data_IF_442317090461
#
_entry.id   IF_442317090461
#
_cell.length_a   1.000
_cell.length_b   1.000
_cell.length_c   1.000
_cell.angle_alpha   90.00
_cell.angle_beta   90.00
_cell.angle_gamma   90.00
#
_symmetry.space_group_name_H-M   'P 1'
#
loop_
_entity.id
_entity.type
_entity.pdbx_description
1 polymer ?
#
# COMPACT_ATOMS: atom_id res chain seq x y z
N UNK A 1 -51.89 64.14 40.04
CA UNK A 1 -51.49 62.67 39.65
C UNK A 1 -53.20 61.70 40.11
N UNK A 2 -53.20 61.35 39.43
CA UNK A 2 -54.39 60.38 39.37
C UNK A 2 -53.88 58.64 38.76
N UNK A 3 -53.32 57.99 39.83
CA UNK A 3 -53.03 56.58 39.25
C UNK A 3 -54.09 55.86 38.40
N UNK A 4 -53.77 54.73 37.51
CA UNK A 4 -54.66 53.74 37.33
C UNK A 4 -55.58 53.15 38.33
N UNK A 5 -56.76 53.02 38.92
CA UNK A 5 -57.36 52.49 39.53
C UNK A 5 -57.13 51.14 39.58
N UNK A 6 -56.76 50.64 40.61
CA UNK A 6 -57.06 48.78 40.50
C UNK A 6 -58.49 48.43 41.09
N UNK A 7 -59.26 48.07 40.41
CA UNK A 7 -60.28 47.51 40.42
C UNK A 7 -60.37 46.00 41.60
N UNK A 8 -60.48 46.32 42.42
CA UNK A 8 -60.40 44.80 43.27
C UNK A 8 -61.78 43.88 43.76
N UNK A 9 -61.28 42.83 43.01
CA UNK A 9 -62.54 41.83 43.20
C UNK A 9 -62.45 41.59 44.17
N UNK A 10 -63.69 41.94 45.38
CA UNK A 10 -63.84 41.03 46.17
C UNK A 10 -64.87 39.96 46.47
N UNK A 11 -65.06 38.89 45.70
CA UNK A 11 -65.95 37.55 46.27
C UNK A 11 -65.54 36.55 45.05
N UNK A 12 -65.44 35.46 45.59
CA UNK A 12 -65.42 34.31 44.96
C UNK A 12 -66.10 34.35 43.30
N UNK A 13 -67.35 35.03 42.95
CA UNK A 13 -67.86 34.66 41.89
C UNK A 13 -66.99 35.82 40.77
N UNK A 14 -66.47 36.55 41.63
CA UNK A 14 -65.78 37.94 40.44
C UNK A 14 -64.35 37.13 40.18
N UNK A 15 -63.59 36.41 40.94
CA UNK A 15 -62.67 35.46 40.30
C UNK A 15 -63.31 34.14 39.85
N UNK A 16 -64.40 33.34 39.47
CA UNK A 16 -64.51 32.31 38.79
C UNK A 16 -64.82 32.98 37.35
N UNK A 17 -65.95 34.20 37.28
CA UNK A 17 -65.66 35.48 35.84
C UNK A 17 -64.63 35.34 35.59
N UNK A 18 -63.42 36.03 36.10
CA UNK A 18 -62.47 36.57 35.69
C UNK A 18 -61.94 35.51 34.72
N UNK A 19 -61.33 33.90 35.97
CA UNK A 19 -60.95 32.70 35.54
C UNK A 19 -61.68 32.22 33.82
N UNK A 20 -63.13 32.32 34.12
CA UNK A 20 -63.80 31.86 32.93
C UNK A 20 -63.99 32.84 31.43
N UNK A 21 -63.44 34.22 31.81
CA UNK A 21 -62.94 35.07 30.53
C UNK A 21 -61.32 35.18 30.15
N UNK A 22 -60.94 34.73 31.27
CA UNK A 22 -59.43 34.39 30.67
C UNK A 22 -59.47 32.56 30.01
N UNK A 23 -59.92 32.37 30.60
CA UNK A 23 -60.25 30.62 29.31
C UNK A 23 -61.17 30.97 28.34
N UNK A 24 -62.37 31.50 28.20
CA UNK A 24 -62.91 32.14 26.93
C UNK A 24 -62.05 32.88 25.86
N UNK A 25 -60.93 33.80 26.41
CA UNK A 25 -59.79 34.88 25.72
C UNK A 25 -58.89 33.53 24.99
N UNK A 26 -58.71 32.73 25.95
CA UNK A 26 -57.34 31.73 25.96
C UNK A 26 -57.92 31.07 24.35
N UNK A 27 -59.32 30.61 24.63
CA UNK A 27 -60.06 29.67 23.46
C UNK A 27 -60.43 30.47 22.29
N UNK A 28 -60.59 31.40 22.06
CA UNK A 28 -60.57 32.28 21.25
C UNK A 28 -59.22 33.04 20.85
N UNK A 29 -58.10 32.48 21.34
CA UNK A 29 -56.35 32.18 20.79
C UNK A 29 -56.37 31.17 19.68
N UNK A 30 -57.19 30.77 19.69
CA UNK A 30 -57.32 29.02 19.11
C UNK A 30 -57.76 29.90 17.26
N UNK A 31 -57.64 31.00 17.12
CA UNK A 31 -58.22 31.56 15.68
C UNK A 31 -56.66 30.52 14.87
N UNK A 32 -55.88 30.18 15.34
CA UNK A 32 -54.50 29.45 13.98
C UNK A 32 -54.54 28.19 14.65
N UNK A 33 -55.22 27.27 15.36
CA UNK A 33 -54.81 25.85 15.68
C UNK A 33 -54.74 25.15 14.72
N UNK A 34 -54.25 24.61 13.70
CA UNK A 34 -53.89 23.97 12.63
C UNK A 34 -53.51 22.51 12.66
N UNK A 35 -54.04 21.64 13.32
CA UNK A 35 -53.29 20.35 13.66
C UNK A 35 -52.33 19.76 12.89
N UNK A 36 -52.90 19.90 11.65
CA UNK A 36 -53.24 18.66 10.26
C UNK A 36 -52.04 20.12 9.73
N UNK A 37 -51.76 21.11 9.50
CA UNK A 37 -50.46 21.56 9.22
C UNK A 37 -48.90 21.74 10.18
N UNK A 38 -49.23 21.37 11.06
CA UNK A 38 -48.32 21.20 12.46
C UNK A 38 -47.62 19.68 11.77
N UNK A 39 -48.33 19.15 11.80
CA UNK A 39 -48.52 17.21 11.64
C UNK A 39 -47.49 17.59 10.48
N UNK A 40 -47.94 18.20 9.19
CA UNK A 40 -47.45 18.29 7.65
C UNK A 40 -45.14 18.84 7.81
N UNK A 41 -45.80 19.77 8.39
CA UNK A 41 -44.62 20.48 8.94
C UNK A 41 -43.61 19.51 9.83
N UNK A 42 -43.85 18.74 10.82
CA UNK A 42 -43.07 18.04 11.75
C UNK A 42 -42.80 16.75 10.73
N UNK A 43 -43.72 16.13 9.76
CA UNK A 43 -43.27 15.28 8.79
C UNK A 43 -42.01 15.91 7.70
N UNK A 44 -42.38 16.92 7.26
CA UNK A 44 -41.17 17.30 6.73
C UNK A 44 -40.00 17.56 7.48
N UNK A 45 -39.73 17.98 8.58
CA UNK A 45 -39.06 18.15 9.62
C UNK A 45 -38.37 17.24 9.48
N UNK A 46 -38.84 15.81 10.18
CA UNK A 46 -38.63 14.93 10.52
C UNK A 46 -37.87 14.18 9.23
N UNK A 47 -38.52 13.97 8.41
CA UNK A 47 -37.62 13.22 6.75
C UNK A 47 -36.76 13.92 6.26
N UNK A 48 -37.03 15.30 6.77
CA UNK A 48 -35.22 16.01 6.20
C UNK A 48 -34.53 15.84 7.12
N UNK A 49 -34.43 15.83 8.57
CA UNK A 49 -33.55 15.41 9.63
C UNK A 49 -33.02 14.23 9.69
N UNK A 50 -33.89 12.86 8.83
CA UNK A 50 -33.48 11.53 8.58
C UNK A 50 -32.54 11.73 7.65
N UNK A 51 -33.00 12.77 6.68
CA UNK A 51 -31.92 12.65 5.10
C UNK A 51 -30.69 13.04 5.16
N UNK A 52 -30.78 14.56 6.23
CA UNK A 52 -29.35 15.08 7.00
C UNK A 52 -28.66 13.95 7.63
N UNK A 53 -29.54 12.96 8.54
CA UNK A 53 -28.35 11.97 9.48
C UNK A 53 -28.18 11.02 8.13
N UNK A 54 -28.94 10.77 6.93
CA UNK A 54 -28.18 9.34 6.39
C UNK A 54 -27.04 10.39 5.09
N UNK A 55 -27.26 11.46 4.98
CA UNK A 55 -25.93 12.02 4.20
C UNK A 55 -24.86 11.64 4.90
N UNK A 56 -24.89 12.76 6.15
CA UNK A 56 -23.96 12.50 7.08
C UNK A 56 -22.93 11.17 7.38
N UNK A 57 -24.23 10.04 7.75
CA UNK A 57 -23.44 8.75 7.52
C UNK A 57 -22.66 8.07 6.63
N UNK A 58 -23.41 8.30 5.18
CA UNK A 58 -22.82 7.89 4.45
C UNK A 58 -21.51 8.83 3.97
N UNK A 59 -21.71 9.86 4.35
CA UNK A 59 -20.34 10.90 3.52
C UNK A 59 -18.95 10.09 4.50
N UNK A 60 -19.44 9.63 5.54
CA UNK A 60 -18.54 9.38 6.58
C UNK A 60 -17.23 8.24 6.21
N UNK A 61 -18.90 7.05 6.07
CA UNK A 61 -18.75 6.25 5.47
C UNK A 61 -17.85 5.95 4.21
N UNK A 62 -18.22 7.23 3.18
CA UNK A 62 -17.12 7.12 2.05
C UNK A 62 -15.88 7.79 2.16
N UNK A 63 -15.60 8.97 3.08
CA UNK A 63 -14.36 9.28 3.33
C UNK A 63 -13.71 8.24 4.07
N UNK A 64 -14.25 7.47 5.31
CA UNK A 64 -13.11 6.34 5.63
C UNK A 64 -13.09 5.08 4.75
N UNK A 65 -13.58 4.83 3.56
CA UNK A 65 -13.17 3.88 2.66
C UNK A 65 -12.23 4.52 1.95
N UNK A 66 -12.35 5.73 1.14
CA UNK A 66 -11.32 6.41 0.30
C UNK A 66 -10.26 6.51 1.16
N UNK A 67 -10.14 6.86 2.16
CA UNK A 67 -8.89 7.16 3.00
C UNK A 67 -7.71 5.26 3.15
N UNK A 68 -8.85 4.26 3.42
CA UNK A 68 -8.19 2.92 3.08
C UNK A 68 -7.89 2.47 1.66
N UNK A 69 -9.06 3.21 0.75
CA UNK A 69 -8.07 2.84 -0.59
C UNK A 69 -7.36 3.85 -0.93
N UNK A 70 -6.71 5.04 -0.14
CA UNK A 70 -5.54 5.53 -0.39
C UNK A 70 -4.64 5.04 0.19
N UNK A 71 -4.81 4.09 1.36
CA UNK A 71 -3.47 3.60 1.58
C UNK A 71 -3.29 2.42 1.13
N UNK A 72 -3.84 1.62 0.53
CA UNK A 72 -4.19 0.30 0.00
C UNK A 72 -3.07 0.64 -1.07
N UNK A 73 -3.76 1.97 -1.82
CA UNK A 73 -2.69 2.22 -3.08
C UNK A 73 -1.35 2.67 -2.77
N UNK A 74 -1.06 3.01 -2.10
CA UNK A 74 0.27 3.61 -1.89
C UNK A 74 0.98 2.30 -1.51
N UNK A 75 0.64 1.05 -0.37
CA UNK A 75 1.31 0.15 0.08
C UNK A 75 1.26 -0.72 -1.46
N UNK A 76 0.39 -0.53 -2.32
CA UNK A 76 1.00 -1.66 -3.32
C UNK A 76 1.74 -1.16 -4.74
N UNK A 77 1.49 0.50 -4.04
CA UNK A 77 2.68 1.33 -5.39
C UNK A 77 4.07 1.20 -4.63
N UNK A 78 3.71 1.35 -3.48
CA UNK A 78 5.43 0.69 -3.11
C UNK A 78 6.16 -0.61 -3.20
N UNK A 79 4.90 -1.56 -2.88
CA UNK A 79 5.83 -3.40 -3.35
C UNK A 79 5.65 -3.50 -5.11
N UNK A 80 5.08 -2.60 -5.78
CA UNK A 80 5.32 -2.69 -7.45
C UNK A 80 6.47 -1.82 -7.54
N UNK A 81 7.08 -0.54 -6.66
CA UNK A 81 8.55 -0.13 -7.28
C UNK A 81 9.66 -1.03 -6.56
N UNK A 82 9.28 -1.69 -5.39
CA UNK A 82 10.71 -3.00 -5.37
C UNK A 82 10.37 -3.99 -6.07
N UNK A 83 9.29 -4.36 -6.73
CA UNK A 83 9.47 -5.46 -7.52
C UNK A 83 9.76 -5.23 -9.01
N UNK A 84 9.69 -3.76 -9.80
CA UNK A 84 9.79 -3.29 -10.89
C UNK A 84 11.71 -3.35 -10.34
N UNK A 85 12.47 -3.25 -9.30
CA UNK A 85 13.73 -3.14 -9.11
C UNK A 85 14.59 -4.47 -9.09
N UNK A 86 13.81 -5.25 -8.68
CA UNK A 86 13.95 -6.67 -8.02
C UNK A 86 14.17 -6.96 -9.85
N UNK A 87 12.94 -7.00 -10.59
CA UNK A 87 13.02 -7.34 -12.03
C UNK A 87 13.91 -6.65 -12.55
N UNK A 88 14.59 -5.84 -12.66
CA UNK A 88 14.73 -5.13 -13.19
C UNK A 88 16.73 -5.58 -12.87
N UNK A 89 17.12 -5.87 -11.73
CA UNK A 89 18.31 -6.67 -11.47
C UNK A 89 18.27 -8.05 -11.96
N UNK A 90 17.41 -8.45 -12.11
CA UNK A 90 17.39 -9.69 -12.34
C UNK A 90 17.42 -10.07 -14.43
N UNK A 91 16.92 -8.71 -14.87
CA UNK A 91 17.18 -8.84 -16.19
C UNK A 91 18.28 -8.54 -16.79
N UNK A 92 19.17 -7.72 -16.03
CA UNK A 92 20.69 -7.06 -16.08
C UNK A 92 21.07 -8.23 -15.73
N UNK A 93 20.64 -9.67 -14.68
CA UNK A 93 21.87 -10.41 -14.75
C UNK A 93 21.31 -11.75 -15.67
N UNK A 94 20.29 -11.56 -16.41
CA UNK A 94 20.37 -12.69 -17.41
C UNK A 94 20.74 -11.99 -18.50
N UNK A 95 21.00 -10.52 -18.92
CA UNK A 95 21.56 -10.30 -20.12
C UNK A 95 23.12 -10.66 -20.07
N UNK A 96 23.67 -10.24 -18.69
CA UNK A 96 25.15 -10.67 -18.33
C UNK A 96 25.25 -11.95 -19.08
N UNK A 97 24.41 -13.02 -18.35
CA UNK A 97 23.95 -14.49 -18.70
C UNK A 97 24.36 -15.19 -20.03
N UNK A 98 23.60 -14.48 -21.25
CA UNK A 98 23.02 -14.23 -21.55
C UNK A 98 24.40 -14.38 -23.47
N UNK A 99 24.90 -13.13 -22.70
CA UNK A 99 26.25 -12.54 -23.27
C UNK A 99 27.26 -13.92 -23.50
N UNK A 100 27.29 -14.08 -22.06
CA UNK A 100 28.51 -15.26 -21.39
C UNK A 100 28.09 -16.24 -22.41
N UNK A 101 26.78 -16.69 -22.42
CA UNK A 101 26.47 -18.18 -22.95
C UNK A 101 26.95 -18.07 -24.83
N UNK A 102 26.35 -16.71 -25.44
CA UNK A 102 26.75 -16.26 -26.86
C UNK A 102 28.14 -16.81 -27.12
N UNK A 103 29.14 -15.96 -25.55
CA UNK A 103 30.55 -16.61 -25.36
C UNK A 103 30.93 -17.81 -25.77
N UNK A 104 30.52 -18.44 -24.91
CA UNK A 104 30.75 -19.84 -24.53
C UNK A 104 30.53 -20.66 -25.91
N UNK A 105 29.72 -20.46 -26.45
CA UNK A 105 28.81 -21.37 -27.32
C UNK A 105 30.00 -20.91 -28.78
N UNK A 106 30.76 -20.10 -28.86
CA UNK A 106 31.29 -19.43 -29.65
C UNK A 106 32.99 -20.20 -29.33
N UNK A 107 33.01 -20.60 -28.45
CA UNK A 107 34.60 -20.97 -27.65
C UNK A 107 35.84 -19.73 -27.36
N UNK A 108 34.96 -18.93 -27.40
CA UNK A 108 35.87 -17.83 -26.80
C UNK A 108 36.03 -17.33 -25.06
N UNK A 109 35.38 -18.13 -24.41
CA UNK A 109 35.45 -17.76 -23.30
C UNK A 109 36.79 -18.47 -22.32
N UNK A 110 37.48 -17.22 -22.18
CA UNK A 110 38.49 -17.85 -20.93
C UNK A 110 38.13 -18.42 -19.19
N UNK A 111 39.19 -18.73 -19.00
CA UNK A 111 38.70 -19.52 -17.05
C UNK A 111 39.09 -17.81 -16.50
N UNK A 112 39.88 -16.79 -16.99
CA UNK A 112 40.01 -15.44 -16.73
C UNK A 112 38.29 -14.50 -16.38
N UNK A 113 38.10 -14.97 -17.72
CA UNK A 113 36.04 -13.90 -17.87
C UNK A 113 35.42 -14.64 -17.05
N UNK A 114 35.18 -16.26 -17.00
CA UNK A 114 34.50 -16.93 -16.19
C UNK A 114 34.41 -16.59 -14.57
N UNK A 115 35.60 -16.26 -14.60
CA UNK A 115 36.35 -16.37 -13.10
C UNK A 115 36.13 -14.41 -12.60
N UNK A 116 35.80 -13.48 -13.19
CA UNK A 116 35.63 -12.43 -13.45
C UNK A 116 33.71 -12.43 -13.18
N UNK A 117 33.11 -12.88 -13.88
CA UNK A 117 31.71 -13.01 -13.82
C UNK A 117 30.74 -13.93 -13.13
N UNK A 118 31.78 -14.88 -12.67
CA UNK A 118 31.23 -15.08 -11.42
C UNK A 118 31.85 -14.82 -9.71
N UNK A 119 32.56 -14.12 -9.87
CA UNK A 119 33.22 -13.08 -8.74
C UNK A 119 32.31 -11.93 -9.04
N UNK A 120 31.61 -11.28 -9.85
CA UNK A 120 30.83 -10.12 -10.05
C UNK A 120 29.55 -10.75 -9.57
N UNK A 121 28.81 -11.95 -9.99
CA UNK A 121 27.65 -12.16 -9.45
C UNK A 121 27.46 -12.76 -8.15
N UNK A 122 28.71 -13.22 -7.56
CA UNK A 122 28.73 -13.50 -5.83
C UNK A 122 28.62 -11.85 -5.31
N UNK A 123 29.14 -11.18 -5.98
CA UNK A 123 29.26 -9.90 -5.48
C UNK A 123 28.15 -9.04 -4.93
N UNK A 124 27.54 -9.15 -6.52
CA UNK A 124 26.71 -7.69 -6.52
C UNK A 124 24.89 -8.66 -6.94
N UNK A 125 24.77 -9.93 -7.14
CA UNK A 125 23.71 -10.51 -7.35
C UNK A 125 23.71 -12.10 -6.46
N UNK A 126 24.08 -11.97 -5.43
CA UNK A 126 24.27 -13.03 -4.61
C UNK A 126 23.16 -13.81 -3.98
N UNK A 127 21.93 -12.68 -3.97
CA UNK A 127 20.82 -13.91 -3.50
C UNK A 127 20.21 -14.72 -4.71
N UNK A 128 19.96 -13.85 -6.02
CA UNK A 128 19.80 -14.50 -7.26
C UNK A 128 20.66 -15.62 -8.08
N UNK A 129 21.94 -15.56 -7.50
CA UNK A 129 23.50 -16.71 -7.48
C UNK A 129 22.45 -17.59 -6.78
N UNK A 130 21.77 -17.79 -5.46
CA UNK A 130 21.47 -18.63 -4.71
C UNK A 130 20.11 -19.27 -4.71
N UNK A 131 19.64 -18.28 -5.32
CA UNK A 131 17.98 -18.52 -5.51
C UNK A 131 18.17 -19.74 -7.03
N UNK A 132 18.90 -19.20 -8.12
CA UNK A 132 19.26 -19.99 -9.21
C UNK A 132 20.18 -21.05 -9.10
N UNK A 133 20.93 -21.19 -8.00
CA UNK A 133 21.39 -21.89 -7.74
C UNK A 133 22.99 -22.08 -9.12
N UNK A 134 23.33 -20.84 -9.50
CA UNK A 134 24.27 -20.67 -10.69
C UNK A 134 25.67 -20.63 -10.35
N UNK A 135 26.14 -21.90 -9.48
CA UNK A 135 26.94 -22.49 -9.18
C UNK A 135 26.78 -24.10 -10.21
N UNK A 136 26.13 -24.19 -10.29
CA UNK A 136 26.05 -25.98 -11.09
C UNK A 136 26.48 -25.39 -12.85
N UNK A 137 26.11 -23.73 -12.72
CA UNK A 137 26.41 -24.03 -14.35
C UNK A 137 28.12 -23.28 -14.39
N UNK A 138 28.60 -22.77 -13.11
CA UNK A 138 29.99 -23.01 -13.00
C UNK A 138 31.03 -23.86 -13.67
N UNK A 139 30.41 -25.14 -12.67
CA UNK A 139 31.06 -26.88 -13.55
C UNK A 139 30.67 -26.77 -14.76
N UNK A 140 30.06 -26.73 -15.41
CA UNK A 140 29.50 -27.30 -17.00
C UNK A 140 30.08 -26.40 -17.63
N UNK A 141 30.46 -25.29 -17.12
CA UNK A 141 31.30 -24.24 -18.26
C UNK A 141 32.86 -24.57 -17.32
N UNK A 142 33.13 -24.69 -16.44
CA UNK A 142 34.26 -24.15 -16.01
C UNK A 142 35.39 -25.50 -16.42
N UNK A 143 34.88 -27.22 -16.39
CA UNK A 143 35.17 -27.68 -15.84
C UNK A 143 36.05 -28.10 -17.41
N UNK A 144 35.04 -28.44 -18.66
CA UNK A 144 35.85 -28.29 -19.85
C UNK A 144 37.48 -26.90 -20.39
N UNK A 145 37.02 -25.69 -19.56
CA UNK A 145 38.61 -25.28 -19.67
C UNK A 145 39.35 -25.15 -18.67
N UNK A 146 39.19 -26.02 -17.81
CA UNK A 146 40.48 -26.38 -16.83
C UNK A 146 40.63 -27.60 -17.21
N UNK A 147 40.39 -28.49 -17.54
CA UNK A 147 40.74 -29.83 -18.65
C UNK A 147 41.39 -29.01 -19.45
N UNK A 148 41.24 -28.68 -20.57
CA UNK A 148 42.21 -28.01 -21.80
C UNK A 148 43.35 -27.61 -21.20
N UNK A 149 43.13 -26.74 -20.26
CA UNK A 149 44.17 -26.01 -19.37
C UNK A 149 45.57 -27.04 -18.91
N UNK A 150 44.88 -27.82 -18.38
CA UNK A 150 45.55 -29.10 -17.75
C UNK A 150 46.39 -30.32 -18.72
N UNK A 151 45.77 -29.97 -20.27
CA UNK A 151 46.51 -30.60 -20.91
C UNK A 151 47.55 -30.34 -21.80
N UNK A 152 48.03 -29.27 -21.51
CA UNK A 152 49.43 -28.49 -21.93
C UNK A 152 50.08 -28.55 -20.94
N UNK A 153 50.04 -29.50 -19.42
CA UNK A 153 50.92 -29.66 -18.65
C UNK A 153 51.58 -30.74 -18.90
N UNK A 154 52.97 -30.35 -18.73
CA UNK A 154 54.12 -31.43 -18.81
C UNK A 154 54.87 -31.64 -17.58
N UNK A 155 54.72 -32.69 -16.87
CA UNK A 155 54.98 -33.60 -15.92
C UNK A 155 56.41 -33.75 -15.51
N UNK A 156 57.15 -33.34 -16.50
CA UNK A 156 58.81 -33.26 -16.61
C UNK A 156 59.44 -32.79 -16.42
N UNK A 157 58.86 -31.09 -16.97
CA UNK A 157 59.21 -29.58 -17.29
C UNK A 157 59.30 -28.98 -15.41
N UNK A 158 60.42 -29.20 -15.40
CA UNK A 158 60.96 -28.31 -13.78
C UNK A 158 60.15 -26.95 -13.58
N UNK A 159 59.87 -26.27 -14.53
CA UNK A 159 59.51 -24.64 -14.70
C UNK A 159 57.74 -25.10 -14.81
N UNK A 160 57.21 -26.22 -14.81
CA UNK A 160 55.75 -26.56 -14.34
C UNK A 160 55.42 -27.22 -13.49
N UNK A 161 56.48 -27.12 -12.21
CA UNK A 161 56.01 -27.93 -11.05
C UNK A 161 55.26 -27.60 -10.68
N UNK A 162 54.66 -26.45 -9.83
CA UNK A 162 53.57 -25.32 -9.47
C UNK A 162 52.47 -24.79 -10.98
N UNK A 163 52.13 -26.34 -11.74
CA UNK A 163 51.46 -25.68 -12.76
C UNK A 163 50.27 -25.69 -12.24
N UNK A 164 49.05 -24.75 -12.66
CA UNK A 164 47.79 -24.40 -12.07
C UNK A 164 47.29 -25.11 -10.46
N UNK A 165 48.33 -24.32 -9.81
CA UNK A 165 48.12 -24.81 -8.45
C UNK A 165 47.40 -22.96 -8.03
N UNK A 166 48.21 -22.15 -8.32
CA UNK A 166 47.28 -20.67 -7.83
C UNK A 166 46.11 -20.86 -8.68
N UNK A 167 45.77 -20.82 -10.01
CA UNK A 167 44.24 -21.20 -10.43
C UNK A 167 43.60 -21.99 -9.48
N UNK A 168 43.38 -23.04 -9.14
CA UNK A 168 42.68 -23.74 -8.38
C UNK A 168 42.57 -23.46 -7.18
N UNK A 169 43.60 -22.47 -6.65
CA UNK A 169 43.47 -21.95 -5.33
C UNK A 169 42.48 -21.09 -5.34
N UNK A 170 42.56 -20.06 -6.54
CA UNK A 170 41.68 -19.03 -7.07
C UNK A 170 40.36 -19.73 -6.83
N UNK A 171 40.09 -20.65 -8.11
CA UNK A 171 38.68 -21.20 -7.98
C UNK A 171 38.13 -21.83 -6.93
N UNK A 172 38.84 -22.44 -5.68
CA UNK A 172 38.29 -22.55 -4.57
C UNK A 172 37.96 -21.96 -3.71
N UNK A 173 37.93 -20.56 -4.04
CA UNK A 173 37.87 -19.01 -3.65
C UNK A 173 36.30 -18.41 -4.46
N UNK A 174 36.27 -18.91 -5.14
CA UNK A 174 34.88 -18.46 -5.96
C UNK A 174 33.73 -19.84 -5.75
#
# INVERSE_FOLDING_TARGET
MTGKEQKVYSGYDAYAAKTRAIVEAQMERLVFDVPELMHNLNLLINETEETIRRNDRQMRFLRDQTAALENDSMQIQAALWKEREEQKHVEELNDLLERFSTKSDEGNVTLDECRELFQKMQAEYFEEYRLFRLEEIAITNVLPLIQHYFLTWNALDNEQMNYGITLMGEWKKI
#
